data_IF_658403555912
#
_entry.id   IF_658403555912
#
_cell.length_a   1.000
_cell.length_b   1.000
_cell.length_c   1.000
_cell.angle_alpha   90.00
_cell.angle_beta   90.00
_cell.angle_gamma   90.00
#
_symmetry.space_group_name_H-M   'P 1'
#
loop_
_entity.id
_entity.type
_entity.pdbx_description
1 polymer ?
#
# COMPACT_ATOMS: atom_id res chain seq x y z
N UNK A 1 26.92 -5.72 -26.20
CA UNK A 1 27.90 -5.15 -25.12
C UNK A 1 27.77 -6.17 -24.48
N UNK A 2 28.47 -7.22 -23.75
CA UNK A 2 28.05 -8.35 -22.90
C UNK A 2 29.16 -7.94 -21.84
N UNK A 3 28.36 -7.24 -20.86
CA UNK A 3 28.94 -6.94 -19.24
C UNK A 3 28.98 -8.40 -18.73
N UNK A 4 30.12 -8.93 -18.41
CA UNK A 4 31.02 -10.15 -17.62
C UNK A 4 31.36 -8.97 -16.31
N UNK A 5 30.36 -9.43 -15.16
CA UNK A 5 30.74 -8.94 -14.19
C UNK A 5 31.15 -10.23 -13.54
N UNK A 6 32.62 -10.37 -12.95
CA UNK A 6 33.24 -10.99 -12.11
C UNK A 6 33.15 -10.58 -10.76
N UNK A 7 32.82 -10.66 -9.64
CA UNK A 7 32.65 -10.36 -8.67
C UNK A 7 33.61 -10.78 -7.85
N UNK A 8 34.52 -9.70 -7.52
CA UNK A 8 35.95 -9.93 -6.75
C UNK A 8 35.70 -10.57 -5.13
N UNK A 9 36.41 -12.09 -4.99
CA UNK A 9 36.23 -12.33 -3.59
C UNK A 9 37.34 -11.57 -2.75
N UNK A 10 37.33 -10.57 -3.00
CA UNK A 10 37.91 -9.61 -1.82
C UNK A 10 37.81 -8.54 -1.31
N UNK A 11 35.96 -7.87 -1.91
CA UNK A 11 35.72 -7.30 -1.82
C UNK A 11 34.48 -7.61 -0.60
N UNK A 12 34.58 -7.57 0.65
CA UNK A 12 33.13 -7.84 1.26
C UNK A 12 31.68 -7.50 0.93
N UNK A 13 30.56 -8.00 0.29
CA UNK A 13 29.03 -7.33 0.55
C UNK A 13 28.99 -6.28 1.18
N UNK A 14 28.68 -4.78 1.16
CA UNK A 14 28.60 -3.94 1.69
C UNK A 14 27.02 -4.48 2.84
N UNK A 15 27.37 -4.49 3.98
CA UNK A 15 26.07 -4.97 5.08
C UNK A 15 24.61 -3.08 4.97
N UNK A 16 25.47 -2.53 4.11
CA UNK A 16 24.39 -1.60 4.31
C UNK A 16 23.39 -2.02 3.00
N UNK A 17 22.27 -2.48 3.77
CA UNK A 17 21.46 -2.87 2.53
C UNK A 17 19.93 -0.83 2.72
N UNK A 18 20.57 -0.39 1.90
CA UNK A 18 19.78 1.12 1.81
C UNK A 18 18.27 0.69 2.29
N UNK A 19 17.62 1.47 2.37
CA UNK A 19 16.66 1.85 3.15
C UNK A 19 15.91 1.48 1.60
N UNK A 20 15.02 0.36 1.45
CA UNK A 20 14.45 0.13 0.29
C UNK A 20 12.79 -0.35 0.53
N UNK A 21 12.07 0.33 -0.57
CA UNK A 21 10.38 0.23 -0.16
C UNK A 21 10.11 -1.54 -0.02
N UNK A 22 9.07 -2.11 0.62
CA UNK A 22 8.55 -3.55 0.86
C UNK A 22 8.51 -4.00 -0.33
N UNK A 23 7.95 -3.05 -1.47
CA UNK A 23 7.58 -3.97 -2.89
C UNK A 23 8.83 -4.14 -3.76
N UNK A 24 9.92 -3.20 -3.66
CA UNK A 24 11.31 -3.33 -3.87
C UNK A 24 11.81 -4.88 -3.33
N UNK A 25 12.01 -4.77 -1.85
CA UNK A 25 12.18 -5.91 -1.29
C UNK A 25 11.72 -7.42 -1.54
N UNK A 26 10.60 -6.92 -1.41
CA UNK A 26 9.53 -8.61 -1.94
C UNK A 26 9.46 -8.85 -3.41
N UNK A 27 9.86 -7.91 -4.07
CA UNK A 27 10.01 -8.17 -5.59
C UNK A 27 11.43 -8.65 -5.78
N UNK A 28 12.68 -8.16 -5.54
CA UNK A 28 13.63 -8.72 -5.03
C UNK A 28 13.83 -10.36 -5.13
N UNK A 29 12.71 -10.59 -3.63
CA UNK A 29 12.98 -12.02 -2.96
C UNK A 29 12.11 -13.11 -3.74
N UNK A 30 11.12 -12.78 -4.67
CA UNK A 30 9.74 -13.29 -4.86
C UNK A 30 10.91 -13.32 -6.53
N UNK A 31 11.46 -13.15 -7.06
CA UNK A 31 12.07 -13.11 -8.65
C UNK A 31 13.28 -14.48 -8.05
N UNK A 32 14.07 -14.05 -7.09
CA UNK A 32 14.92 -15.10 -6.36
C UNK A 32 14.04 -16.80 -6.17
N UNK A 33 12.88 -16.47 -5.25
CA UNK A 33 12.52 -17.70 -5.40
C UNK A 33 11.83 -18.33 -6.28
N UNK A 34 11.78 -17.40 -7.09
CA UNK A 34 11.08 -17.94 -8.67
C UNK A 34 12.08 -18.90 -9.69
N UNK A 35 13.17 -18.15 -9.36
CA UNK A 35 14.60 -18.25 -10.43
C UNK A 35 15.31 -19.73 -9.39
N UNK A 36 15.33 -20.04 -7.95
CA UNK A 36 14.72 -21.38 -7.31
C UNK A 36 13.91 -22.33 -7.49
N UNK A 37 12.94 -21.97 -7.81
CA UNK A 37 12.00 -23.14 -8.23
C UNK A 37 12.44 -23.36 -9.58
N UNK A 38 12.57 -22.21 -10.51
CA UNK A 38 13.07 -22.81 -12.05
C UNK A 38 14.32 -24.10 -11.24
N UNK A 39 14.92 -24.15 -10.30
CA UNK A 39 15.59 -24.83 -10.23
C UNK A 39 15.75 -26.31 -9.07
N UNK A 40 14.43 -26.19 -8.93
CA UNK A 40 13.96 -27.66 -7.74
C UNK A 40 13.18 -27.40 -6.79
N UNK A 41 13.15 -25.72 -6.55
CA UNK A 41 12.47 -25.24 -4.97
C UNK A 41 10.79 -25.44 -5.35
N UNK A 42 10.12 -26.53 -4.23
CA UNK A 42 8.92 -26.55 -3.97
C UNK A 42 8.60 -25.16 -3.62
N UNK A 43 7.05 -24.57 -4.54
CA UNK A 43 6.99 -22.95 -4.25
C UNK A 43 5.33 -23.71 -4.01
N UNK A 44 4.65 -24.52 -4.03
CA UNK A 44 3.34 -25.02 -4.03
C UNK A 44 2.81 -24.11 -2.48
N UNK A 45 1.88 -22.65 -2.61
CA UNK A 45 1.64 -22.10 -1.70
C UNK A 45 0.52 -22.28 -1.22
N UNK A 46 0.69 -22.61 1.20
CA UNK A 46 0.18 -23.68 1.50
C UNK A 46 -1.40 -22.14 2.07
N UNK A 47 -2.28 -22.82 2.66
CA UNK A 47 -3.59 -21.80 3.51
C UNK A 47 -2.54 -20.77 4.19
N UNK A 48 -1.25 -20.85 5.16
CA UNK A 48 -0.79 -20.16 6.03
C UNK A 48 0.24 -19.15 5.40
N UNK A 49 0.85 -19.33 3.89
CA UNK A 49 1.02 -18.64 2.79
C UNK A 49 0.06 -17.42 2.56
N UNK A 50 -0.93 -17.46 2.35
CA UNK A 50 -1.83 -16.71 1.89
C UNK A 50 -2.04 -15.88 2.91
N UNK A 51 -2.69 -16.64 4.50
CA UNK A 51 -2.75 -15.57 5.78
C UNK A 51 -1.56 -14.95 5.82
N UNK A 52 -0.60 -15.29 5.48
CA UNK A 52 0.96 -14.57 5.99
C UNK A 52 1.56 -13.16 5.30
N UNK A 53 0.84 -13.40 3.88
CA UNK A 53 0.79 -12.34 2.27
C UNK A 53 -0.02 -11.69 3.03
N UNK A 54 -1.69 -11.77 2.84
CA UNK A 54 -2.79 -10.92 3.38
C UNK A 54 -2.03 -10.21 4.81
N UNK A 55 -1.81 -10.53 5.85
CA UNK A 55 -1.15 -9.89 6.38
C UNK A 55 -0.25 -8.78 6.52
N UNK A 56 0.52 -9.06 5.52
CA UNK A 56 1.99 -8.34 4.85
C UNK A 56 1.20 -7.41 4.27
N UNK A 57 0.40 -7.17 3.07
CA UNK A 57 -0.27 -6.70 2.20
C UNK A 57 -0.97 -5.87 3.15
N UNK A 58 -1.76 -5.78 4.17
CA UNK A 58 -2.69 -4.82 5.23
C UNK A 58 -1.75 -4.22 5.87
N UNK A 59 -0.57 -4.79 6.53
CA UNK A 59 0.25 -3.79 7.17
C UNK A 59 1.13 -2.56 6.10
N UNK A 60 1.14 -2.96 5.49
CA UNK A 60 2.00 -2.05 4.02
C UNK A 60 0.94 -1.12 3.94
N UNK A 61 -0.65 -1.91 3.78
CA UNK A 61 -1.44 -0.40 3.18
C UNK A 61 -2.06 0.19 4.06
N UNK A 62 -1.82 -0.03 5.41
CA UNK A 62 -1.70 0.79 6.51
C UNK A 62 -0.85 1.97 7.05
N UNK A 63 0.58 1.45 6.89
CA UNK A 63 1.67 1.92 7.01
C UNK A 63 2.86 1.74 5.73
N UNK A 64 3.45 2.30 4.67
CA UNK A 64 3.87 1.56 4.00
C UNK A 64 5.49 2.01 4.66
N UNK A 65 6.02 3.24 5.08
CA UNK A 65 6.99 3.35 5.55
C UNK A 65 7.51 2.64 7.49
N UNK A 66 6.56 2.06 7.55
CA UNK A 66 6.80 1.64 9.32
C UNK A 66 7.12 -0.11 8.15
N UNK A 67 6.69 -0.27 7.74
CA UNK A 67 6.12 -2.08 7.25
C UNK A 67 7.49 -2.35 6.61
N UNK A 68 7.89 -0.65 5.76
CA UNK A 68 9.20 -1.26 5.26
C UNK A 68 10.45 -1.26 6.10
N UNK A 69 10.11 -0.67 7.33
CA UNK A 69 11.57 -0.61 8.24
C UNK A 69 11.26 -2.05 9.20
N UNK A 70 10.63 -2.23 9.24
CA UNK A 70 10.16 -3.71 9.89
C UNK A 70 10.47 -4.60 9.11
N UNK A 71 10.20 -4.49 7.96
CA UNK A 71 10.85 -5.99 6.46
C UNK A 71 12.08 -5.96 6.50
N UNK A 72 13.21 -5.84 7.35
CA UNK A 72 14.46 -5.86 6.89
C UNK A 72 14.48 -7.44 6.49
N UNK A 73 15.80 -7.69 5.56
CA UNK A 73 16.34 -8.51 5.04
C UNK A 73 17.01 -9.88 5.67
N UNK A 74 16.30 -9.65 7.26
CA UNK A 74 16.98 -10.84 8.62
C UNK A 74 15.28 -11.10 8.55
N UNK A 75 14.50 -10.34 8.88
CA UNK A 75 13.10 -10.77 8.36
C UNK A 75 12.12 -11.46 7.52
N UNK A 76 12.39 -10.93 6.02
CA UNK A 76 12.55 -11.58 4.89
C UNK A 76 13.06 -12.98 4.91
N UNK A 77 14.16 -13.10 5.04
CA UNK A 77 14.53 -14.46 5.19
C UNK A 77 13.96 -15.46 6.24
N UNK A 78 13.17 -15.54 6.78
CA UNK A 78 12.23 -16.25 7.48
C UNK A 78 11.06 -16.62 7.19
N UNK A 79 10.62 -15.84 6.33
CA UNK A 79 9.09 -15.66 5.88
C UNK A 79 9.67 -16.77 4.46
N UNK A 80 8.22 -18.06 4.08
CA UNK A 80 8.73 -19.12 3.29
C UNK A 80 8.60 -18.40 1.74
N UNK A 81 9.01 -18.88 0.85
CA UNK A 81 9.37 -18.45 -0.17
C UNK A 81 8.42 -17.92 -1.28
N UNK A 82 6.90 -19.20 -0.69
CA UNK A 82 5.74 -19.02 -1.45
C UNK A 82 4.85 -17.82 -0.66
N UNK A 83 4.93 -17.43 0.54
CA UNK A 83 4.60 -16.17 0.86
C UNK A 83 4.98 -15.29 0.12
N UNK A 84 6.46 -15.19 0.15
CA UNK A 84 6.80 -13.88 -0.16
C UNK A 84 6.62 -13.49 -2.01
N UNK A 85 6.02 -14.29 -2.96
CA UNK A 85 5.84 -14.28 -4.07
C UNK A 85 4.38 -13.67 -3.77
N UNK A 86 3.31 -14.45 -2.85
CA UNK A 86 2.10 -14.03 -3.50
C UNK A 86 1.89 -12.62 -2.55
N UNK A 87 2.90 -12.29 -1.73
CA UNK A 87 3.08 -11.04 -0.69
C UNK A 87 3.40 -9.86 -2.23
N UNK A 88 4.57 -10.30 -3.00
CA UNK A 88 4.75 -9.45 -4.12
C UNK A 88 3.54 -8.96 -5.35
N UNK A 89 2.80 -10.29 -5.04
CA UNK A 89 1.35 -10.28 -6.52
C UNK A 89 0.87 -9.43 -5.89
N UNK A 90 0.49 -9.73 -4.40
CA UNK A 90 -0.80 -8.56 -3.72
C UNK A 90 -0.08 -7.22 -3.78
N UNK A 91 0.79 -6.99 -3.72
CA UNK A 91 1.44 -5.50 -3.42
C UNK A 91 1.38 -5.45 -5.27
N UNK A 92 1.70 -5.83 -6.25
CA UNK A 92 1.77 -5.36 -7.69
C UNK A 92 0.61 -4.87 -7.93
N UNK A 93 -0.29 -5.78 -7.49
CA UNK A 93 -1.95 -5.60 -7.85
C UNK A 93 -2.57 -4.39 -7.10
N UNK A 94 -2.17 -4.27 -5.96
CA UNK A 94 -3.06 -3.20 -5.36
C UNK A 94 -1.91 -2.47 -4.64
N UNK A 95 -0.73 -2.44 -4.63
CA UNK A 95 0.34 -1.26 -4.02
C UNK A 95 0.80 -0.40 -5.27
N UNK A 96 0.10 -0.37 -6.59
CA UNK A 96 0.15 1.02 -7.09
C UNK A 96 -0.74 2.14 -6.28
N UNK A 97 -0.24 2.97 -5.54
CA UNK A 97 -0.68 3.71 -4.83
C UNK A 97 -1.84 4.20 -5.35
N UNK A 98 -3.19 3.88 -4.76
CA UNK A 98 -4.50 4.18 -4.75
C UNK A 98 -4.34 5.36 -5.57
N UNK A 99 -4.83 4.74 -7.14
CA UNK A 99 -5.22 5.63 -8.23
C UNK A 99 -5.71 6.90 -8.30
N UNK A 100 -4.87 7.95 -7.95
CA UNK A 100 -5.22 9.22 -7.61
C UNK A 100 -5.96 9.96 -8.72
N UNK A 101 -5.77 9.42 -9.58
CA UNK A 101 -6.58 10.34 -10.90
C UNK A 101 -7.94 9.29 -11.33
N UNK A 102 -9.08 9.93 -10.96
CA UNK A 102 -10.12 8.87 -11.23
C UNK A 102 -10.17 9.04 -12.83
N UNK A 103 -9.34 9.45 -13.88
CA UNK A 103 -9.36 8.98 -15.36
C UNK A 103 -8.54 7.76 -15.79
N UNK A 104 -7.34 7.53 -14.76
CA UNK A 104 -7.30 6.16 -14.82
C UNK A 104 -7.96 5.09 -14.71
N UNK A 105 -8.38 5.19 -13.17
CA UNK A 105 -9.18 4.50 -12.63
C UNK A 105 -10.13 3.42 -13.88
N UNK A 106 -11.25 5.16 -14.63
CA UNK A 106 -11.87 4.92 -15.53
C UNK A 106 -11.36 4.29 -16.57
N UNK A 107 -9.99 4.47 -17.24
CA UNK A 107 -9.62 3.51 -18.19
C UNK A 107 -9.29 2.26 -18.26
N UNK A 108 -9.10 2.00 -16.35
CA UNK A 108 -8.77 0.28 -16.17
C UNK A 108 -10.23 -0.24 -16.05
N UNK A 109 -10.94 0.87 -15.97
CA UNK A 109 -12.30 -0.25 -15.61
C UNK A 109 -13.22 -0.38 -17.13
N UNK A 110 -13.02 0.71 -17.67
CA UNK A 110 -13.41 0.41 -19.05
C UNK A 110 -12.73 -0.73 -19.78
N UNK A 111 -11.14 -0.86 -19.45
CA UNK A 111 -10.38 -1.70 -20.01
C UNK A 111 -10.91 -3.20 -19.87
N UNK A 112 -11.01 -3.42 -18.43
CA UNK A 112 -11.60 -4.40 -17.64
C UNK A 112 -12.93 -4.90 -18.51
N UNK A 113 -13.91 -4.11 -18.24
CA UNK A 113 -15.01 -4.34 -18.89
C UNK A 113 -15.08 -4.84 -20.33
N UNK A 114 -14.28 -3.96 -21.23
CA UNK A 114 -13.71 -4.55 -22.65
C UNK A 114 -14.06 -6.06 -22.61
N UNK A 115 -12.45 -6.61 -21.68
CA UNK A 115 -12.33 -7.98 -21.53
C UNK A 115 -13.72 -8.77 -20.93
N UNK A 116 -14.33 -8.75 -19.94
CA UNK A 116 -15.22 -9.02 -20.13
C UNK A 116 -16.48 -9.26 -20.89
N UNK A 117 -16.85 -8.40 -22.31
CA UNK A 117 -17.50 -8.77 -23.04
C UNK A 117 -17.04 -9.83 -23.81
N UNK A 118 -15.80 -10.87 -23.87
CA UNK A 118 -15.66 -12.39 -24.60
C UNK A 118 -16.05 -13.22 -23.18
N UNK A 119 -16.43 -13.05 -21.94
CA UNK A 119 -16.61 -13.90 -21.38
C UNK A 119 -17.93 -15.53 -21.72
N UNK A 120 -17.62 -16.18 -21.47
CA UNK A 120 -18.59 -17.12 -22.09
C UNK A 120 -19.59 -17.29 -21.75
N UNK A 121 -19.97 -16.58 -20.19
CA UNK A 121 -21.24 -16.60 -19.36
C UNK A 121 -21.89 -15.27 -20.35
N UNK A 122 -23.13 -15.74 -20.75
CA UNK A 122 -23.85 -14.27 -21.46
C UNK A 122 -24.49 -13.14 -20.47
N UNK A 123 -24.51 -13.78 -19.10
CA UNK A 123 -25.02 -12.50 -18.33
C UNK A 123 -23.92 -11.92 -17.98
N UNK A 124 -22.96 -12.40 -17.65
CA UNK A 124 -21.75 -11.42 -17.32
C UNK A 124 -21.29 -10.66 -18.21
N UNK A 125 -21.48 -11.36 -19.85
CA UNK A 125 -20.69 -10.27 -21.01
C UNK A 125 -22.13 -9.34 -21.32
N UNK A 126 -23.56 -9.46 -21.24
CA UNK A 126 -25.06 -8.50 -21.13
C UNK A 126 -24.29 -7.53 -20.15
N UNK A 127 -23.74 -7.83 -18.89
CA UNK A 127 -23.79 -6.84 -17.58
C UNK A 127 -22.56 -5.89 -17.84
N UNK A 128 -21.44 -6.36 -18.50
CA UNK A 128 -20.45 -5.89 -18.96
C UNK A 128 -20.58 -4.58 -19.75
N UNK A 129 -21.50 -5.07 -21.00
CA UNK A 129 -21.93 -4.11 -21.80
C UNK A 129 -22.84 -3.46 -21.58
N UNK A 130 -23.89 -3.51 -20.62
CA UNK A 130 -24.62 -2.52 -19.80
C UNK A 130 -23.75 -1.42 -19.31
N UNK A 131 -23.22 -2.16 -18.60
CA UNK A 131 -21.73 -0.76 -17.42
C UNK A 131 -20.87 -0.05 -18.18
N UNK A 132 -20.86 -0.54 -19.55
CA UNK A 132 -19.89 0.36 -20.35
C UNK A 132 -20.57 1.20 -21.38
N UNK A 133 -21.69 1.32 -21.47
CA UNK A 133 -22.55 2.12 -21.93
C UNK A 133 -23.14 3.53 -20.92
N UNK A 134 -22.79 2.79 -19.55
CA UNK A 134 -23.11 3.83 -18.77
C UNK A 134 -22.16 4.60 -18.25
N UNK A 135 -20.55 4.27 -18.95
CA UNK A 135 -19.85 4.72 -18.28
C UNK A 135 -20.16 6.23 -19.15
N UNK A 136 -19.70 7.31 -18.04
CA UNK A 136 -20.13 8.74 -19.04
C UNK A 136 -19.91 9.39 -20.32
N UNK A 137 -18.56 8.80 -20.85
CA UNK A 137 -17.36 9.13 -22.13
C UNK A 137 -17.79 8.67 -23.34
N UNK A 138 -19.06 7.56 -22.78
CA UNK A 138 -19.66 6.46 -24.31
C UNK A 138 -21.13 7.26 -25.02
N UNK A 139 -21.67 7.33 -23.93
CA UNK A 139 -23.06 8.35 -24.17
C UNK A 139 -24.12 7.30 -25.02
N UNK A 140 -23.99 6.12 -25.09
CA UNK A 140 -24.92 5.08 -25.51
C UNK A 140 -25.90 5.15 -24.69
N UNK A 141 -26.46 5.57 -23.76
CA UNK A 141 -27.71 5.69 -23.19
C UNK A 141 -27.81 6.80 -23.07
N UNK A 142 -28.88 7.50 -23.09
CA UNK A 142 -30.03 9.27 -22.80
C UNK A 142 -30.36 8.62 -21.47
N UNK A 143 -29.55 9.43 -20.26
CA UNK A 143 -29.98 9.33 -19.12
C UNK A 143 -30.87 10.65 -18.94
N UNK A 144 -31.64 10.05 -17.77
CA UNK A 144 -32.88 11.41 -17.55
C UNK A 144 -32.12 12.42 -16.45
N UNK A 145 -31.54 13.45 -16.72
CA UNK A 145 -30.93 14.30 -15.80
C UNK A 145 -32.04 15.46 -15.71
N UNK A 146 -32.90 15.54 -15.08
CA UNK A 146 -33.60 16.39 -13.86
C UNK A 146 -32.74 17.53 -13.01
N UNK A 147 -32.45 18.31 -13.57
CA UNK A 147 -31.92 19.32 -12.60
C UNK A 147 -33.11 20.56 -12.11
N UNK A 148 -33.68 20.75 -10.56
CA UNK A 148 -34.63 21.08 -9.99
C UNK A 148 -33.59 22.26 -9.52
N UNK A 149 -33.42 23.35 -10.30
CA UNK A 149 -33.65 24.19 -9.62
C UNK A 149 -33.90 25.42 -8.69
N UNK A 150 -33.41 24.91 -7.22
CA UNK A 150 -34.04 25.80 -5.64
C UNK A 150 -33.63 26.92 -5.62
N UNK A 151 -34.19 27.54 -5.61
CA UNK A 151 -34.06 29.26 -5.69
C UNK A 151 -34.24 29.59 -3.96
N UNK A 152 -33.03 29.72 -3.46
CA UNK A 152 -33.24 29.90 -2.04
C UNK A 152 -33.76 31.66 -1.52
N UNK A 153 -34.41 31.76 -1.18
CA UNK A 153 -35.13 32.69 -0.23
C UNK A 153 -34.29 34.04 0.27
N UNK A 154 -33.96 35.33 0.14
CA UNK A 154 -33.17 36.67 0.73
C UNK A 154 -33.13 35.92 2.24
N UNK A 155 -34.25 35.55 3.01
CA UNK A 155 -34.31 35.42 4.42
C UNK A 155 -33.42 33.94 5.12
N UNK A 156 -33.62 32.85 3.84
CA UNK A 156 -32.58 31.75 4.48
C UNK A 156 -31.15 32.27 4.12
N UNK A 157 -30.81 32.88 3.02
CA UNK A 157 -29.16 33.08 2.72
C UNK A 157 -28.96 34.13 3.97
N UNK A 158 -29.52 35.19 4.66
CA UNK A 158 -29.06 35.90 5.47
C UNK A 158 -28.84 34.91 6.88
N UNK A 159 -30.07 33.72 7.36
CA UNK A 159 -29.83 33.20 8.52
C UNK A 159 -29.09 32.25 8.56
N UNK A 160 -27.93 32.22 7.18
CA UNK A 160 -26.96 31.32 7.17
C UNK A 160 -25.78 31.88 7.14
N UNK A 161 -25.85 33.67 6.34
CA UNK A 161 -24.62 34.36 6.90
C UNK A 161 -24.20 34.81 8.34
N UNK A 162 -25.60 34.95 9.13
CA UNK A 162 -25.50 35.26 10.55
C UNK A 162 -24.85 33.80 11.28
N UNK A 163 -25.34 32.96 10.84
CA UNK A 163 -24.23 31.48 11.42
C UNK A 163 -22.99 30.95 10.93
N UNK A 164 -22.91 31.70 10.23
CA UNK A 164 -21.26 32.11 9.65
C UNK A 164 -20.50 33.21 10.12
N UNK A 165 -21.15 33.78 10.63
CA UNK A 165 -20.51 35.01 10.82
C UNK A 165 -20.34 35.00 12.85
N UNK A 166 -20.99 34.11 13.26
CA UNK A 166 -21.00 33.80 14.71
C UNK A 166 -20.26 33.11 15.28
N UNK A 167 -19.57 31.64 14.22
CA UNK A 167 -18.69 31.14 14.07
C UNK A 167 -17.35 31.93 13.78
N UNK A 168 -17.07 32.91 13.20
CA UNK A 168 -16.12 33.96 12.97
C UNK A 168 -15.96 34.88 14.03
N UNK A 169 -17.20 35.35 14.68
CA UNK A 169 -17.07 36.09 15.96
C UNK A 169 -16.58 35.66 17.06
N UNK A 170 -17.39 34.48 17.36
CA UNK A 170 -16.82 33.98 18.51
C UNK A 170 -16.49 32.34 18.14
N UNK A 171 -14.76 32.36 18.07
CA UNK A 171 -14.03 30.99 17.41
C UNK A 171 -14.33 29.68 19.26
N UNK A 172 -14.82 29.00 18.86
CA UNK A 172 -15.21 28.16 19.83
C UNK A 172 -13.49 27.94 20.62
N UNK A 173 -13.53 28.24 21.74
CA UNK A 173 -12.44 27.82 22.88
C UNK A 173 -11.73 26.47 22.17
N UNK A 174 -10.63 27.03 21.54
CA UNK A 174 -9.36 25.50 21.32
C UNK A 174 -9.36 25.42 22.67
N UNK A 175 -9.04 24.12 23.19
CA UNK A 175 -8.79 23.09 24.49
C UNK A 175 -7.01 23.41 23.91
N UNK A 176 -6.47 24.47 25.16
CA UNK A 176 -4.97 24.32 24.71
C UNK A 176 -4.25 22.72 25.14
N UNK A 177 -3.24 22.24 23.84
CA UNK A 177 -2.91 21.33 24.00
C UNK A 177 -1.74 21.16 24.84
N UNK A 178 -2.06 20.11 25.93
CA UNK A 178 -1.23 19.34 26.42
C UNK A 178 0.08 18.96 26.35
N UNK A 179 0.99 20.25 26.30
CA UNK A 179 2.28 20.08 26.55
C UNK A 179 2.85 18.21 27.31
N UNK A 180 3.20 17.46 26.66
CA UNK A 180 3.94 16.22 27.78
C UNK A 180 5.13 16.52 27.35
N UNK A 181 5.66 17.26 28.54
CA UNK A 181 7.28 17.58 29.13
C UNK A 181 8.06 15.96 28.63
N UNK A 182 8.97 15.93 28.32
CA UNK A 182 9.35 14.24 27.68
C UNK A 182 10.46 14.04 29.15
N UNK A 183 9.91 13.06 30.22
CA UNK A 183 10.66 12.36 30.94
C UNK A 183 12.07 11.94 30.27
N UNK A 184 12.58 12.33 30.94
CA UNK A 184 14.49 11.74 30.21
C UNK A 184 14.31 10.22 30.90
N UNK A 185 13.62 9.18 30.15
CA UNK A 185 14.44 7.70 30.23
C UNK A 185 16.32 7.49 30.94
N UNK A 186 16.56 7.33 31.94
CA UNK A 186 17.48 7.27 32.33
C UNK A 186 18.11 5.36 31.68
N UNK A 187 18.85 5.98 30.41
CA UNK A 187 19.40 3.87 29.75
C UNK A 187 19.86 2.94 30.50
N UNK A 188 20.74 3.89 31.65
CA UNK A 188 21.29 2.68 32.67
C UNK A 188 20.65 2.16 33.70
N UNK A 189 19.44 2.37 33.72
CA UNK A 189 18.62 1.69 34.87
C UNK A 189 17.27 0.63 34.41
N UNK A 190 16.60 0.93 32.94
CA UNK A 190 15.96 0.02 31.76
C UNK A 190 17.00 -1.08 31.18
N UNK A 191 17.98 -0.77 30.92
CA UNK A 191 19.06 -1.73 30.25
C UNK A 191 20.08 -2.32 31.21
N UNK A 192 20.32 -1.94 32.48
CA UNK A 192 21.28 -2.81 33.21
C UNK A 192 22.81 -1.93 32.63
N UNK A 193 23.68 -2.14 33.34
CA UNK A 193 25.27 -2.07 33.24
C UNK A 193 25.88 -3.20 32.89
N UNK A 194 26.28 -2.73 31.83
CA UNK A 194 27.19 -3.87 30.90
C UNK A 194 28.16 -4.69 31.67
N UNK A 195 27.83 -5.93 31.76
CA UNK A 195 29.13 -6.89 32.37
C UNK A 195 30.37 -7.13 31.95
N UNK A 196 31.72 -6.41 32.54
CA UNK A 196 32.66 -6.46 31.35
C UNK A 196 33.29 -7.78 31.27
N UNK A 197 33.12 -8.54 30.14
CA UNK A 197 33.37 -9.45 29.66
C UNK A 197 35.03 -9.65 29.66
N UNK A 198 35.23 -10.65 30.70
CA UNK A 198 36.84 -10.84 30.45
C UNK A 198 37.45 -11.96 29.40
N UNK A 199 38.34 -11.56 28.78
CA UNK A 199 39.05 -12.34 28.21
C UNK A 199 40.47 -12.75 28.36
N UNK A 200 39.87 -13.75 28.65
CA UNK A 200 41.41 -14.81 29.32
C UNK A 200 42.34 -14.83 28.08
N UNK A 201 43.27 -14.17 27.77
CA UNK A 201 43.80 -14.44 26.92
C UNK A 201 45.26 -15.65 28.02
N UNK A 202 45.08 -17.41 26.80
CA UNK A 202 46.22 -17.81 26.44
C UNK A 202 46.30 -18.51 25.20
#
# INVERSE_FOLDING_TARGET
MTLIVEPELSVPVSDDNPFTDLTVSAGAAANTALFLAEHGLDIEPTKEDKDTAAALATAYADSPETTSKKASAKRISKIRPASLILTDTILTEFGQSVVTNAVHIRHLVTNKLVLETENPDAKIRLRALELLGKVSDVGLFAEKSEVTITHQSSDDLRQRLRGKLEKLVNPAEVEDAVVIEATSLDITSEFGADDPTKYDDD
#
